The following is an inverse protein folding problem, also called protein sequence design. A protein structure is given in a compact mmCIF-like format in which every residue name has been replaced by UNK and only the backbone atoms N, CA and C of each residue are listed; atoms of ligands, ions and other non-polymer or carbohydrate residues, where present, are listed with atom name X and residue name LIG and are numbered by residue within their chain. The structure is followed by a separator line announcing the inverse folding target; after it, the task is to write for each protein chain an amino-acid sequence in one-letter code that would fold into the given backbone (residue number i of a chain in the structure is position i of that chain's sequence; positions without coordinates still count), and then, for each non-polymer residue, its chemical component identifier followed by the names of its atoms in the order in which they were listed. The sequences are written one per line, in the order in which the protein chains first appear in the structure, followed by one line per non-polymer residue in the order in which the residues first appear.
data_IF_229203438280
#
_entry.id   IF_229203438280
#
_cell.length_a   1.000
_cell.length_b   1.000
_cell.length_c   1.000
_cell.angle_alpha   90.00
_cell.angle_beta   90.00
_cell.angle_gamma   90.00
#
_symmetry.space_group_name_H-M   'P 1'
#
loop_
_entity.id
_entity.type
_entity.pdbx_description
1 polymer ?
#
# COMPACT_ATOMS: atom_id res chain seq x y z
N UNK A 1 37.13 -13.32 19.36
CA UNK A 1 35.55 -13.62 19.37
C UNK A 1 35.21 -12.56 18.81
N UNK A 2 34.06 -13.12 17.34
CA UNK A 2 33.33 -12.10 16.56
C UNK A 2 32.11 -12.28 16.93
N UNK A 3 31.85 -11.31 17.62
CA UNK A 3 30.85 -10.37 18.40
C UNK A 3 29.74 -10.24 17.25
N UNK A 4 28.94 -11.51 16.68
CA UNK A 4 28.05 -11.42 15.39
C UNK A 4 26.56 -10.36 16.30
N UNK A 5 26.92 -9.22 15.37
CA UNK A 5 25.92 -7.93 15.27
C UNK A 5 24.66 -8.87 15.33
N UNK A 6 23.97 -8.73 16.12
CA UNK A 6 22.15 -9.26 16.11
C UNK A 6 21.58 -8.55 15.58
N UNK A 7 20.59 -9.06 14.62
CA UNK A 7 19.80 -8.06 14.08
C UNK A 7 19.07 -7.49 14.56
N UNK A 8 19.27 -5.99 14.47
CA UNK A 8 18.22 -5.02 14.68
C UNK A 8 16.80 -5.07 14.54
N UNK A 9 16.03 -5.11 15.21
CA UNK A 9 14.49 -5.14 14.83
C UNK A 9 14.28 -4.54 14.03
N UNK A 10 14.00 -4.70 12.59
CA UNK A 10 13.42 -4.05 11.57
C UNK A 10 12.07 -3.81 12.00
N UNK A 11 11.83 -2.11 12.05
CA UNK A 11 10.68 -1.23 12.67
C UNK A 11 9.82 -1.99 11.33
N UNK A 12 8.45 -2.57 12.03
CA UNK A 12 7.39 -2.63 11.61
C UNK A 12 6.60 -2.45 11.07
N UNK A 13 6.23 -2.29 9.45
CA UNK A 13 5.81 -1.16 8.58
C UNK A 13 4.43 -1.27 8.79
N UNK A 14 3.61 -1.72 9.68
CA UNK A 14 2.62 -2.67 9.70
C UNK A 14 2.04 -2.14 11.30
N UNK A 15 0.67 -2.27 11.26
CA UNK A 15 0.24 -2.32 12.77
C UNK A 15 -0.39 -3.41 13.61
N UNK A 16 0.20 -4.73 12.91
CA UNK A 16 -0.10 -5.91 13.50
C UNK A 16 0.60 -5.95 14.69
N UNK A 17 1.68 -5.47 15.62
CA UNK A 17 2.60 -5.51 16.10
C UNK A 17 3.33 -6.95 16.05
N UNK A 18 3.95 -8.00 16.56
CA UNK A 18 4.17 -9.18 16.64
C UNK A 18 3.73 -9.96 15.75
N UNK A 19 2.32 -10.00 16.19
CA UNK A 19 1.70 -10.78 15.33
C UNK A 19 1.48 -10.96 13.88
N UNK A 20 1.22 -12.33 13.19
CA UNK A 20 1.16 -13.21 12.46
C UNK A 20 2.56 -13.61 11.57
N UNK A 21 3.67 -13.24 12.06
CA UNK A 21 5.14 -13.36 11.42
C UNK A 21 5.83 -12.10 10.73
N UNK A 22 7.10 -12.70 9.90
CA UNK A 22 7.54 -11.66 9.03
C UNK A 22 7.19 -11.84 7.25
N UNK A 23 7.06 -13.13 6.92
CA UNK A 23 7.02 -13.04 5.51
C UNK A 23 5.09 -12.27 5.20
N UNK A 24 4.28 -13.20 6.09
CA UNK A 24 2.67 -12.21 5.58
C UNK A 24 2.71 -10.65 5.80
N UNK A 25 3.63 -9.86 7.03
CA UNK A 25 3.41 -8.41 7.05
C UNK A 25 4.00 -8.37 5.86
N UNK A 26 5.36 -8.61 5.28
CA UNK A 26 6.10 -8.27 3.89
C UNK A 26 5.31 -8.29 2.65
N UNK A 27 4.07 -9.49 2.92
CA UNK A 27 2.87 -9.35 1.56
C UNK A 27 2.02 -8.43 1.95
N UNK A 28 1.32 -8.11 3.13
CA UNK A 28 0.55 -6.89 2.96
C UNK A 28 1.06 -5.14 2.57
N UNK A 29 1.94 -5.06 3.57
CA UNK A 29 3.19 -3.91 3.51
C UNK A 29 2.92 -3.43 1.41
N UNK A 30 3.57 -4.40 0.92
CA UNK A 30 3.52 -4.09 -0.07
C UNK A 30 2.34 -4.06 -1.20
N UNK A 31 1.68 -4.66 -0.62
CA UNK A 31 -0.02 -4.43 -1.36
C UNK A 31 -0.44 -3.41 -1.15
N UNK A 32 -0.14 -2.63 0.38
CA UNK A 32 -0.96 -0.96 0.56
C UNK A 32 0.03 -0.28 0.37
N UNK A 33 1.51 -0.11 0.19
CA UNK A 33 2.50 0.84 -0.64
C UNK A 33 1.84 1.02 -2.21
N UNK A 34 1.28 -0.57 -2.86
CA UNK A 34 0.84 -0.23 -4.16
C UNK A 34 -0.50 0.21 -4.09
N UNK A 35 -1.38 0.52 -3.24
CA UNK A 35 -2.53 0.92 -2.90
C UNK A 35 -2.60 2.48 -2.66
N UNK A 36 -1.26 3.20 -2.23
CA UNK A 36 -1.29 4.32 -2.66
C UNK A 36 -0.50 5.09 -3.73
N UNK A 37 -0.06 4.63 -4.24
CA UNK A 37 0.48 5.37 -5.22
C UNK A 37 -0.23 5.07 -6.55
N UNK A 38 -1.40 5.66 -6.62
CA UNK A 38 -2.35 5.27 -7.97
C UNK A 38 -2.50 6.69 -8.80
N UNK A 39 -2.13 6.77 -10.08
CA UNK A 39 -1.95 7.48 -11.17
C UNK A 39 -4.04 7.59 -11.58
N UNK A 40 -4.45 8.95 -11.70
CA UNK A 40 -5.74 9.19 -11.72
C UNK A 40 -5.75 8.69 -13.47
N UNK A 41 -6.60 8.01 -14.29
CA UNK A 41 -6.44 7.94 -15.60
C UNK A 41 -7.04 9.53 -16.64
N UNK A 42 -7.83 10.14 -15.73
CA UNK A 42 -8.61 11.19 -16.64
C UNK A 42 -7.68 12.56 -16.68
N UNK A 43 -6.36 12.97 -15.28
CA UNK A 43 -5.88 13.34 -15.61
C UNK A 43 -4.49 13.72 -14.77
N UNK A 44 -4.34 12.38 -14.98
CA UNK A 44 -2.48 11.99 -14.94
C UNK A 44 -2.03 12.50 -13.75
N UNK A 45 -2.90 12.76 -12.62
CA UNK A 45 -2.34 13.38 -11.31
C UNK A 45 -2.30 11.88 -10.30
N UNK A 46 -1.56 11.81 -8.98
CA UNK A 46 -1.30 10.66 -8.17
C UNK A 46 -2.02 11.03 -6.83
N UNK A 47 -3.19 11.65 -7.11
CA UNK A 47 -4.38 12.13 -6.11
C UNK A 47 -5.66 11.25 -6.08
N UNK A 48 -5.21 9.73 -6.27
CA UNK A 48 -6.41 8.63 -6.38
C UNK A 48 -6.93 8.84 -5.09
N UNK A 49 -8.02 8.28 -4.35
CA UNK A 49 -8.38 7.67 -3.15
C UNK A 49 -9.07 6.79 -3.41
N UNK A 50 -9.17 5.17 -3.01
CA UNK A 50 -9.97 4.15 -2.94
C UNK A 50 -10.84 4.68 -2.07
N UNK A 51 -12.21 4.38 -2.46
CA UNK A 51 -13.28 4.17 -1.97
C UNK A 51 -14.70 2.99 -1.29
N UNK A 52 -14.46 1.91 -2.61
CA UNK A 52 -15.13 0.57 -2.19
C UNK A 52 -13.90 -0.08 -2.97
N UNK A 53 -13.89 -1.32 -2.97
CA UNK A 53 -13.56 -2.56 -3.44
C UNK A 53 -13.84 -2.43 -5.36
N UNK A 54 -12.42 -2.05 -5.96
CA UNK A 54 -12.61 -1.44 -7.21
C UNK A 54 -13.54 -0.22 -7.78
N UNK A 55 -14.02 0.55 -6.98
CA UNK A 55 -14.32 1.91 -6.78
C UNK A 55 -13.33 3.42 -6.46
N UNK A 56 -12.56 4.00 -7.15
CA UNK A 56 -11.60 5.02 -7.49
C UNK A 56 -11.99 6.36 -7.52
N UNK A 57 -11.90 7.39 -6.42
CA UNK A 57 -12.04 8.63 -6.62
C UNK A 57 -10.46 9.48 -6.22
N UNK A 58 -11.07 10.17 -7.43
CA UNK A 58 -9.97 10.86 -8.02
C UNK A 58 -10.44 12.88 -6.84
N UNK A 59 -9.25 13.07 -5.89
CA UNK A 59 -9.58 14.40 -5.39
C UNK A 59 -9.60 15.53 -6.39
N UNK A 60 -9.26 15.38 -7.01
CA UNK A 60 -8.46 16.58 -8.25
C UNK A 60 -9.61 16.82 -9.42
N UNK A 61 -10.23 16.03 -10.15
CA UNK A 61 -11.08 15.98 -11.12
C UNK A 61 -12.67 15.47 -10.58
N UNK A 62 -12.64 14.80 -9.47
CA UNK A 62 -13.78 14.64 -9.15
C UNK A 62 -14.15 12.87 -9.53
N UNK A 63 -13.70 12.49 -10.48
CA UNK A 63 -14.12 11.29 -11.49
C UNK A 63 -14.02 10.29 -10.47
N UNK A 64 -15.02 9.65 -10.77
CA UNK A 64 -15.26 8.01 -10.39
C UNK A 64 -15.22 6.81 -11.13
N UNK A 65 -14.50 6.30 -10.70
CA UNK A 65 -14.18 4.97 -12.29
C UNK A 65 -13.74 3.62 -11.33
N UNK A 66 -14.36 2.54 -11.98
CA UNK A 66 -14.20 1.29 -11.69
C UNK A 66 -12.47 1.15 -11.82
N UNK A 67 -11.85 0.20 -11.28
CA UNK A 67 -10.61 -0.71 -11.35
C UNK A 67 -10.16 -1.80 -10.85
N UNK A 68 -8.83 -2.16 -10.84
CA UNK A 68 -8.37 -3.17 -9.82
C UNK A 68 -8.97 -3.26 -8.40
N UNK A 69 -8.62 -3.95 -7.39
CA UNK A 69 -9.29 -4.16 -6.24
C UNK A 69 -8.11 -3.26 -5.47
N UNK A 70 -6.62 -3.24 -5.94
CA UNK A 70 -5.47 -2.84 -5.33
C UNK A 70 -4.39 -1.61 -5.81
N UNK A 71 -5.02 -2.00 -7.32
CA UNK A 71 -4.43 -0.71 -8.24
C UNK A 71 -5.41 -0.04 -8.98
N UNK A 72 -5.49 1.06 -9.77
CA UNK A 72 -6.59 1.45 -10.57
C UNK A 72 -6.55 0.76 -12.00
N UNK A 73 -5.17 0.70 -12.19
CA UNK A 73 -5.38 -0.07 -13.85
C UNK A 73 -4.87 -1.93 -13.96
#
# INVERSE_FOLDING_TARGET
MVIKKTRTSKKTRTSFGVRYGFRLRKKYAAVKEKTKSNVCIVCGHNKVKRVSLGIWLCKKCGAKFAGKAYTTQ
#
